data_IF_759722266662
#
_entry.id   IF_759722266662
#
_cell.length_a   1.000
_cell.length_b   1.000
_cell.length_c   1.000
_cell.angle_alpha   90.00
_cell.angle_beta   90.00
_cell.angle_gamma   90.00
#
_symmetry.space_group_name_H-M   'P 1'
#
loop_
_entity.id
_entity.type
_entity.pdbx_description
1 polymer ?
#
# COMPACT_ATOMS: atom_id res chain seq x y z
N UNK A 1 -5.38 36.75 29.15
CA UNK A 1 -6.67 36.77 28.02
C UNK A 1 -7.52 35.52 27.67
N UNK A 2 -8.54 36.55 27.82
CA UNK A 2 -9.55 35.53 27.81
C UNK A 2 -10.36 34.93 26.71
N UNK A 3 -10.39 33.42 26.50
CA UNK A 3 -10.73 32.70 25.44
C UNK A 3 -12.62 33.62 25.17
N UNK A 4 -12.96 33.87 24.08
CA UNK A 4 -13.80 34.26 23.09
C UNK A 4 -14.54 32.37 22.98
N UNK A 5 -14.83 31.60 23.94
CA UNK A 5 -15.73 30.89 23.83
C UNK A 5 -16.74 31.56 22.45
N UNK A 6 -16.83 30.90 21.64
CA UNK A 6 -17.97 31.03 20.51
C UNK A 6 -18.96 30.46 20.37
N UNK A 7 -20.27 31.30 20.98
CA UNK A 7 -21.22 30.75 21.80
C UNK A 7 -22.43 30.50 20.06
N UNK A 8 -22.27 29.70 19.64
CA UNK A 8 -23.04 29.20 18.24
C UNK A 8 -24.65 29.55 19.14
N UNK A 9 -25.23 30.04 17.68
CA UNK A 9 -26.43 30.62 17.98
C UNK A 9 -27.75 29.20 18.00
N UNK A 10 -28.63 29.68 18.85
CA UNK A 10 -29.44 27.76 18.41
C UNK A 10 -29.93 27.28 17.40
N UNK A 11 -29.92 27.97 15.97
CA UNK A 11 -30.31 27.01 14.90
C UNK A 11 -28.98 26.69 14.91
N UNK A 12 -27.83 27.09 14.77
CA UNK A 12 -26.58 26.56 14.58
C UNK A 12 -26.56 25.39 15.54
N UNK A 13 -26.87 25.29 16.42
CA UNK A 13 -26.28 24.32 17.24
C UNK A 13 -27.56 23.10 17.22
N UNK A 14 -28.65 23.46 16.77
CA UNK A 14 -29.84 22.33 16.36
C UNK A 14 -29.02 22.11 15.14
N UNK A 15 -28.67 22.38 14.06
CA UNK A 15 -27.95 22.04 12.83
C UNK A 15 -26.97 21.25 13.19
N UNK A 16 -26.19 21.45 13.85
CA UNK A 16 -24.79 20.47 14.19
C UNK A 16 -25.40 19.26 15.22
N UNK A 17 -25.89 19.32 15.78
CA UNK A 17 -26.38 18.19 16.71
C UNK A 17 -26.82 17.41 15.42
N UNK A 18 -28.33 17.91 14.68
CA UNK A 18 -28.46 17.14 13.10
C UNK A 18 -27.57 16.31 12.38
N UNK A 19 -26.83 16.95 12.11
CA UNK A 19 -25.34 16.66 11.32
C UNK A 19 -24.67 15.94 12.06
N UNK A 20 -24.00 15.81 12.92
CA UNK A 20 -23.37 15.03 14.31
C UNK A 20 -24.15 13.46 14.65
N UNK A 21 -25.46 13.73 14.56
CA UNK A 21 -26.25 12.66 15.15
C UNK A 21 -26.29 11.72 13.88
N UNK A 22 -26.53 12.49 12.37
CA UNK A 22 -26.91 11.97 11.18
C UNK A 22 -25.43 11.05 10.87
N UNK A 23 -23.97 11.55 10.97
CA UNK A 23 -23.25 11.02 11.22
C UNK A 23 -22.59 9.99 12.32
N UNK A 24 -23.13 10.20 13.42
CA UNK A 24 -23.34 8.87 14.01
C UNK A 24 -24.27 7.57 13.83
N UNK A 25 -25.33 8.15 13.16
CA UNK A 25 -26.87 7.23 12.74
C UNK A 25 -26.24 6.37 11.34
N UNK A 26 -25.36 7.34 11.22
CA UNK A 26 -24.71 6.24 10.00
C UNK A 26 -22.78 5.59 10.32
N UNK A 27 -23.52 4.37 11.36
CA UNK A 27 -22.20 3.73 11.90
C UNK A 27 -21.51 3.11 10.98
N UNK A 28 -22.23 2.47 9.46
CA UNK A 28 -21.87 1.60 9.15
C UNK A 28 -20.44 2.06 8.42
N UNK A 29 -20.27 3.16 8.00
CA UNK A 29 -18.62 3.41 7.21
C UNK A 29 -17.74 3.31 7.76
N UNK A 30 -17.52 4.66 9.05
CA UNK A 30 -16.46 5.09 9.31
C UNK A 30 -15.72 3.74 10.27
N UNK A 31 -16.45 3.25 10.99
CA UNK A 31 -16.34 1.92 11.73
C UNK A 31 -15.98 0.63 11.33
N UNK A 32 -16.40 0.66 10.30
CA UNK A 32 -15.79 -0.47 9.09
C UNK A 32 -14.57 0.13 8.57
N UNK A 33 -14.85 1.20 7.86
CA UNK A 33 -12.98 1.69 7.71
C UNK A 33 -12.13 1.99 8.72
N UNK A 34 -12.37 2.39 9.85
CA UNK A 34 -11.31 2.49 11.04
C UNK A 34 -10.81 0.58 11.50
N UNK A 35 -12.00 -0.45 11.30
CA UNK A 35 -11.74 -1.90 11.39
C UNK A 35 -10.56 -2.36 10.25
N UNK A 36 -11.24 -2.07 9.41
CA UNK A 36 -10.63 -2.38 8.13
C UNK A 36 -8.91 -1.55 8.12
N UNK A 37 -8.75 -0.56 8.36
CA UNK A 37 -7.32 -0.17 8.43
C UNK A 37 -6.55 -0.94 9.58
N UNK A 38 -7.38 -1.32 10.76
CA UNK A 38 -6.58 -1.63 11.81
C UNK A 38 -5.78 -3.23 11.12
N UNK A 39 -6.89 -3.69 10.72
CA UNK A 39 -6.95 -5.24 9.99
C UNK A 39 -5.64 -4.90 8.90
N UNK A 40 -5.89 -3.59 7.84
CA UNK A 40 -4.29 -3.88 7.11
C UNK A 40 -3.07 -3.30 7.88
N UNK A 41 -3.30 -2.76 9.10
CA UNK A 41 -2.02 -2.35 9.52
C UNK A 41 -1.20 -3.25 10.58
N UNK A 42 -2.44 -4.25 10.59
CA UNK A 42 -1.63 -5.90 11.50
C UNK A 42 -1.45 -6.74 10.66
N UNK A 43 -1.28 -6.76 9.64
CA UNK A 43 -0.81 -7.47 8.31
C UNK A 43 0.72 -7.24 8.54
N UNK A 44 1.45 -6.12 8.68
CA UNK A 44 3.03 -5.59 8.55
C UNK A 44 2.96 -4.61 8.32
N UNK A 45 4.55 -4.64 7.03
CA UNK A 45 4.68 -3.48 6.60
C UNK A 45 4.20 -4.03 4.97
N UNK A 46 3.41 -2.39 5.12
CA UNK A 46 3.20 -2.32 3.31
C UNK A 46 4.02 -1.50 2.59
N UNK A 47 3.82 -2.49 1.52
CA UNK A 47 5.17 -1.71 -0.14
C UNK A 47 4.50 -0.57 -0.79
N UNK A 48 5.58 0.42 -0.61
CA UNK A 48 5.08 1.70 -0.83
C UNK A 48 5.69 1.99 -2.63
N UNK A 49 6.78 1.39 -2.62
CA UNK A 49 7.59 1.82 -4.07
C UNK A 49 8.28 0.16 -4.56
N UNK A 50 8.55 -0.10 -5.82
CA UNK A 50 9.35 -1.39 -6.43
C UNK A 50 9.90 -0.96 -7.64
N UNK A 51 11.41 -1.27 -7.75
CA UNK A 51 12.13 -1.25 -8.71
C UNK A 51 13.08 -2.35 -9.22
N UNK A 52 13.15 -2.79 -10.77
CA UNK A 52 14.05 -3.70 -10.73
C UNK A 52 15.52 -2.85 -11.87
N UNK A 53 16.45 -2.73 -11.09
CA UNK A 53 17.85 -2.10 -11.33
C UNK A 53 18.52 -3.61 -12.28
N UNK A 54 18.66 -3.32 -13.55
CA UNK A 54 19.62 -4.41 -14.31
C UNK A 54 20.63 -3.22 -14.43
N UNK A 55 22.22 -4.54 -14.19
CA UNK A 55 23.85 -3.72 -13.73
C UNK A 55 24.27 -4.78 -14.57
N UNK A 56 25.62 -4.64 -14.84
CA UNK A 56 26.56 -5.28 -16.08
C UNK A 56 27.94 -4.98 -14.71
N UNK A 57 27.57 -5.82 -13.83
CA UNK A 57 29.48 -6.19 -13.11
C UNK A 57 30.84 -6.79 -13.93
N UNK A 58 31.51 -5.89 -14.80
CA UNK A 58 33.03 -6.35 -15.12
C UNK A 58 33.46 -7.47 -14.03
N UNK A 59 34.28 -8.42 -14.53
CA UNK A 59 35.25 -9.20 -13.75
C UNK A 59 36.10 -8.91 -14.47
N UNK A 60 37.19 -8.21 -13.64
CA UNK A 60 38.59 -7.80 -14.34
C UNK A 60 39.76 -8.95 -14.18
N UNK A 61 40.78 -9.35 -14.85
CA UNK A 61 42.04 -9.94 -14.13
C UNK A 61 42.63 -9.37 -12.91
N UNK A 62 43.30 -10.36 -12.50
CA UNK A 62 43.88 -10.12 -11.37
C UNK A 62 44.84 -9.04 -10.92
N UNK A 63 45.29 -8.41 -12.02
CA UNK A 63 45.83 -6.87 -12.47
C UNK A 63 45.02 -5.76 -12.51
N UNK A 64 43.91 -6.16 -12.92
CA UNK A 64 42.40 -4.80 -12.97
C UNK A 64 42.81 -4.17 -14.24
N UNK A 65 43.88 -4.62 -15.06
CA UNK A 65 44.36 -4.34 -16.57
C UNK A 65 42.99 -4.65 -17.65
N UNK A 66 42.47 -5.38 -17.53
CA UNK A 66 41.52 -5.82 -18.44
C UNK A 66 39.95 -6.79 -18.34
N UNK A 67 39.38 -6.03 -18.37
CA UNK A 67 38.01 -6.97 -18.11
C UNK A 67 37.81 -8.31 -19.23
N UNK A 68 37.83 -9.50 -18.30
CA UNK A 68 37.73 -10.60 -18.55
C UNK A 68 36.13 -11.53 -19.05
N UNK A 69 35.59 -11.12 -18.18
CA UNK A 69 33.79 -11.49 -18.24
C UNK A 69 32.88 -9.90 -17.64
N UNK A 70 31.62 -10.39 -18.14
CA UNK A 70 30.83 -9.74 -17.03
C UNK A 70 29.55 -10.20 -16.82
N UNK A 71 28.87 -9.88 -15.47
CA UNK A 71 28.09 -10.89 -15.05
C UNK A 71 26.76 -9.86 -15.02
N UNK A 72 25.85 -9.99 -15.73
CA UNK A 72 24.31 -9.45 -15.64
C UNK A 72 24.09 -9.32 -14.09
N UNK A 73 23.48 -8.69 -13.53
CA UNK A 73 22.38 -8.58 -12.56
C UNK A 73 21.31 -7.77 -12.19
N UNK A 74 20.18 -8.33 -12.06
CA UNK A 74 18.88 -8.01 -11.16
C UNK A 74 18.60 -7.63 -10.15
N UNK A 75 18.63 -6.31 -9.09
CA UNK A 75 18.45 -6.44 -8.33
C UNK A 75 16.88 -5.30 -7.94
N UNK A 76 15.84 -6.26 -7.23
CA UNK A 76 14.65 -5.79 -6.50
C UNK A 76 14.90 -5.10 -5.59
N UNK A 77 14.88 -3.71 -5.92
CA UNK A 77 14.58 -3.08 -4.37
C UNK A 77 12.94 -2.53 -4.22
N UNK A 78 13.13 -2.49 -3.22
CA UNK A 78 11.50 -2.75 -2.47
C UNK A 78 11.82 -1.32 -1.47
N UNK A 79 10.62 -0.70 -1.46
CA UNK A 79 10.88 0.20 -0.57
C UNK A 79 9.41 0.25 0.49
N UNK A 80 9.34 0.33 1.66
CA UNK A 80 8.52 -0.25 2.07
C UNK A 80 8.01 0.21 3.85
N UNK A 81 6.84 1.00 4.34
CA UNK A 81 6.50 1.55 5.31
C UNK A 81 6.13 0.22 6.54
N UNK A 82 6.18 0.47 7.50
CA UNK A 82 5.82 -0.41 8.89
C UNK A 82 4.59 0.35 9.49
N UNK A 83 3.45 -0.03 10.24
CA UNK A 83 3.09 0.55 11.05
C UNK A 83 2.94 1.35 12.04
N UNK A 84 3.96 1.20 11.98
CA UNK A 84 4.70 2.82 12.96
C UNK A 84 5.06 3.98 12.59
N UNK A 85 5.30 3.93 11.04
CA UNK A 85 4.93 4.93 9.65
C UNK A 85 6.43 4.65 9.66
N UNK A 86 7.62 4.04 10.53
CA UNK A 86 9.17 3.83 9.63
C UNK A 86 9.25 3.45 8.47
N UNK A 87 9.86 3.90 7.52
CA UNK A 87 10.29 3.77 5.92
C UNK A 87 11.73 2.66 6.14
N UNK A 88 11.74 1.89 5.38
CA UNK A 88 13.10 0.98 4.76
C UNK A 88 13.01 0.35 3.64
N UNK A 89 14.02 0.46 3.21
CA UNK A 89 14.37 -0.39 2.06
C UNK A 89 15.21 -1.61 2.21
N UNK A 90 14.85 -2.81 1.26
CA UNK A 90 15.33 -4.24 0.83
C UNK A 90 15.51 -4.22 -0.39
N UNK A 91 17.48 -4.44 -0.64
CA UNK A 91 17.78 -4.46 -2.32
C UNK A 91 17.71 -6.27 -1.85
N UNK A 92 17.53 -6.89 -3.14
CA UNK A 92 17.58 -8.11 -3.23
C UNK A 92 18.33 -8.54 -4.75
N UNK A 93 19.16 -9.13 -4.80
CA UNK A 93 19.62 -9.54 -5.88
C UNK A 93 18.80 -10.94 -6.15
N UNK A 94 18.57 -10.98 -7.55
CA UNK A 94 17.61 -11.76 -8.25
C UNK A 94 17.90 -12.36 -9.69
N UNK A 95 17.78 -13.33 -9.70
CA UNK A 95 18.06 -14.31 -10.86
C UNK A 95 16.92 -13.96 -12.02
N UNK A 96 17.49 -13.95 -13.81
CA UNK A 96 16.46 -14.02 -14.14
C UNK A 96 15.12 -15.00 -14.03
N UNK A 97 15.71 -16.44 -13.65
CA UNK A 97 14.82 -17.21 -13.52
C UNK A 97 13.60 -17.00 -12.35
N UNK A 98 14.11 -16.23 -11.12
CA UNK A 98 13.54 -15.89 -10.21
C UNK A 98 12.39 -14.72 -10.28
N UNK A 99 12.89 -13.55 -11.36
CA UNK A 99 12.11 -12.53 -11.53
C UNK A 99 11.53 -13.69 -12.69
N UNK A 100 11.33 -14.19 -13.60
CA UNK A 100 10.22 -14.82 -14.30
C UNK A 100 8.96 -15.68 -13.28
N UNK A 101 9.71 -16.45 -12.45
CA UNK A 101 8.85 -16.55 -10.98
C UNK A 101 8.28 -15.63 -10.08
N UNK A 102 8.70 -14.42 -10.28
CA UNK A 102 7.82 -13.25 -9.35
C UNK A 102 6.45 -12.80 -10.72
N UNK A 103 6.98 -12.48 -11.98
CA UNK A 103 6.03 -12.38 -12.42
C UNK A 103 4.56 -13.20 -12.80
N UNK A 104 4.92 -14.52 -12.43
CA UNK A 104 3.67 -15.70 -12.54
C UNK A 104 3.03 -15.54 -11.49
N UNK A 105 3.76 -15.48 -10.43
CA UNK A 105 3.19 -14.97 -9.24
C UNK A 105 2.50 -13.72 -8.79
N UNK A 106 2.69 -12.91 -9.20
CA UNK A 106 2.22 -11.14 -8.95
C UNK A 106 1.08 -11.64 -10.07
N UNK A 107 0.99 -12.39 -11.35
CA UNK A 107 -0.16 -12.39 -12.26
C UNK A 107 -1.20 -13.17 -12.02
N UNK A 108 -1.01 -14.45 -10.80
CA UNK A 108 -1.33 -15.39 -10.29
C UNK A 108 -1.86 -14.86 -9.01
N UNK A 109 -1.62 -13.98 -7.88
CA UNK A 109 -2.10 -13.11 -7.11
C UNK A 109 -3.35 -11.99 -7.68
N UNK A 110 -3.02 -11.19 -9.05
CA UNK A 110 -3.95 -10.19 -9.54
C UNK A 110 -5.34 -11.04 -9.51
N UNK A 111 -5.03 -12.17 -10.42
CA UNK A 111 -6.24 -12.83 -10.76
C UNK A 111 -6.93 -13.41 -9.40
N UNK A 112 -6.42 -13.46 -8.55
CA UNK A 112 -7.13 -14.02 -7.32
C UNK A 112 -7.88 -13.10 -6.90
N UNK A 113 -6.97 -11.60 -6.45
CA UNK A 113 -7.74 -10.63 -6.08
C UNK A 113 -8.92 -10.69 -6.86
N UNK A 114 -8.75 -10.55 -8.01
CA UNK A 114 -9.95 -9.81 -8.73
C UNK A 114 -11.50 -11.12 -8.35
N UNK A 115 -11.08 -12.29 -8.53
CA UNK A 115 -12.09 -13.38 -8.07
C UNK A 115 -12.70 -13.06 -6.78
N UNK A 116 -11.81 -12.69 -5.92
CA UNK A 116 -12.39 -12.32 -4.09
C UNK A 116 -13.42 -11.24 -4.11
N UNK A 117 -12.65 -10.26 -5.11
CA UNK A 117 -13.42 -8.47 -5.16
C UNK A 117 -14.81 -9.14 -6.16
N UNK A 118 -14.62 -9.82 -7.22
CA UNK A 118 -16.19 -10.39 -7.30
C UNK A 118 -17.10 -11.66 -6.53
N UNK A 119 -16.49 -12.15 -5.93
CA UNK A 119 -17.36 -13.15 -4.87
C UNK A 119 -17.73 -11.85 -3.53
N UNK A 120 -17.07 -11.09 -3.30
CA UNK A 120 -17.78 -10.24 -1.98
C UNK A 120 -19.11 -9.07 -3.33
N UNK A 121 -18.65 -8.60 -4.38
CA UNK A 121 -19.68 -7.68 -5.12
C UNK A 121 -21.24 -8.27 -5.35
N UNK A 122 -20.72 -9.86 -4.97
CA UNK A 122 -21.91 -10.93 -5.19
C UNK A 122 -22.79 -11.11 -4.04
N UNK A 123 -22.29 -11.11 -3.21
CA UNK A 123 -22.83 -11.05 -1.94
C UNK A 123 -23.17 -9.73 -0.97
N UNK A 124 -23.40 -8.63 -1.67
CA UNK A 124 -23.16 -7.49 -1.34
C UNK A 124 -22.50 -6.97 -0.24
N UNK A 125 -21.14 -7.33 0.04
CA UNK A 125 -20.20 -7.11 1.14
C UNK A 125 -18.88 -6.29 0.70
N UNK A 126 -19.32 -5.13 1.27
CA UNK A 126 -18.72 -3.50 0.48
C UNK A 126 -17.38 -3.34 1.25
N UNK A 127 -16.13 -3.59 0.22
CA UNK A 127 -15.09 -3.58 0.62
C UNK A 127 -14.28 -2.49 0.52
N UNK A 128 -13.86 -1.94 1.74
CA UNK A 128 -13.45 -0.87 1.88
C UNK A 128 -12.41 0.12 1.35
N UNK A 129 -12.74 1.19 0.97
CA UNK A 129 -11.60 2.49 0.63
C UNK A 129 -9.98 2.17 1.53
N UNK A 130 -9.01 1.42 1.63
CA UNK A 130 -8.44 1.81 2.28
C UNK A 130 -6.93 2.00 1.32
N UNK A 131 -5.53 2.80 2.34
CA UNK A 131 -4.61 2.96 0.86
C UNK A 131 -4.38 1.80 0.08
N UNK A 132 -4.21 0.36 0.29
CA UNK A 132 -3.81 -0.92 -0.04
C UNK A 132 -5.08 -0.75 -1.54
N UNK A 133 -6.11 -0.37 -1.39
CA UNK A 133 -7.31 -0.12 -2.24
C UNK A 133 -7.98 0.70 -3.24
N UNK A 134 -6.79 2.32 -3.34
CA UNK A 134 -7.08 3.19 -4.01
C UNK A 134 -6.27 3.16 -4.94
N UNK A 135 -4.88 2.30 -5.39
CA UNK A 135 -4.12 2.92 -5.99
C UNK A 135 -5.04 2.39 -7.52
N UNK A 136 -5.90 2.43 -7.61
CA UNK A 136 -6.41 1.84 -9.16
C UNK A 136 -7.25 2.73 -9.84
N UNK A 137 -7.46 4.39 -9.26
CA UNK A 137 -8.15 5.17 -9.87
C UNK A 137 -7.46 6.21 -10.99
N UNK A 138 -6.18 6.43 -10.29
CA UNK A 138 -5.35 7.50 -10.88
C UNK A 138 -4.17 7.48 -12.19
N UNK A 139 -5.04 5.99 -13.36
CA UNK A 139 -4.17 6.13 -14.31
C UNK A 139 -5.07 6.08 -15.84
#
# INVERSE_FOLDING_TARGET
IKEKATSFEPEQRQTLADRLQKLVAEPIGIAKQYKARQLAEAIGAQLDDFRIICDIRPIFDQKRERIEGAIPLAILRLEYSDPDGESGVVELYVTERQLQKLAERIADAGIKLRLMKEVLARQDIAVPKTKATVAEDES
#
